data_IF_759925585990
#
_entry.id   IF_759925585990
#
_cell.length_a   1.000
_cell.length_b   1.000
_cell.length_c   1.000
_cell.angle_alpha   90.00
_cell.angle_beta   90.00
_cell.angle_gamma   90.00
#
_symmetry.space_group_name_H-M   'P 1'
#
loop_
_entity.id
_entity.type
_entity.pdbx_description
1 polymer ?
#
# COMPACT_ATOMS: atom_id res chain seq x y z
N UNK A 1 -51.34 57.58 -64.63
CA UNK A 1 -50.08 56.86 -64.87
C UNK A 1 -49.83 55.92 -63.80
N UNK A 2 -49.45 54.61 -64.87
CA UNK A 2 -48.22 53.48 -64.18
C UNK A 2 -48.63 53.24 -62.71
N UNK A 3 -48.42 51.69 -62.31
CA UNK A 3 -47.89 50.55 -62.96
C UNK A 3 -48.61 49.30 -61.65
N UNK A 4 -49.32 48.03 -62.08
CA UNK A 4 -48.94 47.34 -61.48
C UNK A 4 -48.37 46.59 -60.50
N UNK A 5 -49.61 45.58 -59.59
CA UNK A 5 -49.21 43.66 -59.03
C UNK A 5 -47.74 43.93 -57.79
N UNK A 6 -48.02 43.31 -56.90
CA UNK A 6 -48.82 42.27 -56.10
C UNK A 6 -48.24 41.23 -55.36
N UNK A 7 -48.79 41.09 -54.04
CA UNK A 7 -48.53 39.65 -53.52
C UNK A 7 -48.00 39.76 -52.02
N UNK A 8 -48.61 39.48 -50.95
CA UNK A 8 -48.30 37.98 -49.94
C UNK A 8 -47.80 39.23 -48.57
N UNK A 9 -48.53 39.43 -47.50
CA UNK A 9 -48.86 38.28 -46.37
C UNK A 9 -47.40 37.44 -45.97
N UNK A 10 -47.37 37.69 -44.43
CA UNK A 10 -47.94 38.33 -43.45
C UNK A 10 -46.75 38.08 -42.14
N UNK A 11 -46.94 39.33 -41.21
CA UNK A 11 -47.00 38.33 -39.95
C UNK A 11 -46.79 39.52 -38.41
N UNK A 12 -47.51 39.29 -37.59
CA UNK A 12 -47.48 40.36 -36.71
C UNK A 12 -46.76 40.00 -35.21
N UNK A 13 -46.27 40.63 -34.29
CA UNK A 13 -45.55 40.17 -33.15
C UNK A 13 -46.54 40.15 -32.14
N UNK A 14 -46.56 39.24 -31.14
CA UNK A 14 -47.02 39.72 -29.99
C UNK A 14 -46.29 39.04 -29.23
N UNK A 15 -45.52 39.89 -28.09
CA UNK A 15 -45.11 39.70 -26.73
C UNK A 15 -46.00 39.44 -26.27
N UNK A 16 -46.23 38.56 -24.85
CA UNK A 16 -46.66 38.63 -24.42
C UNK A 16 -46.67 37.44 -22.87
N UNK A 17 -46.06 38.22 -21.75
CA UNK A 17 -45.43 37.84 -20.45
C UNK A 17 -46.09 36.93 -19.70
N UNK A 18 -45.78 36.28 -18.32
CA UNK A 18 -46.03 35.12 -17.77
C UNK A 18 -46.66 33.88 -17.90
N UNK A 19 -45.93 33.04 -17.58
CA UNK A 19 -46.13 31.82 -16.64
C UNK A 19 -44.85 31.57 -15.80
N UNK A 20 -44.62 31.38 -14.53
CA UNK A 20 -43.86 30.76 -13.75
C UNK A 20 -44.06 29.34 -13.63
N UNK A 21 -43.23 28.41 -13.79
CA UNK A 21 -42.82 27.46 -13.01
C UNK A 21 -41.55 27.77 -12.35
N UNK A 22 -41.58 27.11 -11.27
CA UNK A 22 -40.74 26.90 -10.17
C UNK A 22 -40.00 25.96 -10.79
N UNK A 23 -38.61 25.92 -11.38
CA UNK A 23 -37.59 24.86 -11.51
C UNK A 23 -36.95 24.72 -9.74
N UNK A 24 -38.06 24.17 -8.69
CA UNK A 24 -37.20 23.00 -7.49
C UNK A 24 -36.42 22.08 -8.70
N UNK A 25 -35.55 22.57 -9.36
CA UNK A 25 -34.30 21.80 -9.69
C UNK A 25 -33.93 20.84 -8.37
N UNK A 26 -34.18 19.59 -7.76
CA UNK A 26 -33.27 18.96 -6.96
C UNK A 26 -31.84 19.40 -7.20
N UNK A 27 -31.16 20.29 -6.48
CA UNK A 27 -29.51 20.09 -6.20
C UNK A 27 -29.97 18.93 -6.03
N UNK A 28 -29.05 17.77 -6.78
CA UNK A 28 -28.78 16.57 -6.77
C UNK A 28 -28.13 16.19 -5.58
N UNK A 29 -28.58 16.02 -4.29
CA UNK A 29 -27.36 15.05 -3.14
C UNK A 29 -27.11 13.74 -4.29
N UNK A 30 -26.34 14.11 -4.65
CA UNK A 30 -25.20 13.17 -5.15
C UNK A 30 -25.35 12.52 -3.75
N UNK A 31 -25.85 11.50 -3.54
CA UNK A 31 -25.80 10.58 -2.45
C UNK A 31 -24.54 10.10 -2.24
N UNK A 32 -23.29 10.56 -1.68
CA UNK A 32 -22.70 9.61 -1.12
C UNK A 32 -23.22 8.40 -0.72
N UNK A 33 -23.23 7.80 -2.21
CA UNK A 33 -23.01 6.04 -1.79
C UNK A 33 -21.83 5.66 -0.76
N UNK A 34 -22.27 5.28 0.44
CA UNK A 34 -21.67 5.03 1.54
C UNK A 34 -20.71 3.98 0.65
N UNK A 35 -18.89 5.04 0.59
CA UNK A 35 -18.40 4.16 0.10
C UNK A 35 -18.14 2.98 1.47
N UNK A 36 -17.76 2.02 1.24
CA UNK A 36 -17.32 1.04 2.20
C UNK A 36 -15.64 1.92 2.64
N UNK A 37 -16.01 1.95 4.29
CA UNK A 37 -15.36 2.63 5.04
C UNK A 37 -13.92 3.07 4.68
N UNK A 38 -14.29 4.40 3.86
CA UNK A 38 -12.44 4.92 3.43
C UNK A 38 -11.95 4.73 5.10
N UNK A 39 -11.27 4.66 5.43
CA UNK A 39 -10.39 4.43 6.08
C UNK A 39 -10.18 5.66 7.00
N UNK A 40 -11.07 6.40 8.25
CA UNK A 40 -10.88 8.10 8.65
C UNK A 40 -9.07 7.93 9.17
N UNK A 41 -9.00 9.02 9.47
CA UNK A 41 -7.65 9.15 9.82
C UNK A 41 -7.94 9.21 11.30
N UNK A 42 -7.39 8.29 12.09
CA UNK A 42 -6.95 8.20 13.45
C UNK A 42 -6.61 9.30 13.93
N UNK A 43 -6.39 9.75 15.26
CA UNK A 43 -5.70 10.91 16.07
C UNK A 43 -4.41 10.64 15.93
N UNK A 44 -4.03 9.43 16.10
CA UNK A 44 -2.39 9.23 16.00
C UNK A 44 -1.75 9.27 14.20
N UNK A 45 -2.73 8.99 13.49
CA UNK A 45 -2.41 8.96 12.75
C UNK A 45 -2.32 10.04 11.85
N UNK A 46 -3.17 11.15 12.11
CA UNK A 46 -2.63 12.81 11.76
C UNK A 46 -1.69 13.34 12.14
N UNK A 47 -0.91 12.73 13.24
CA UNK A 47 0.76 13.21 13.73
C UNK A 47 1.63 12.61 12.62
N UNK A 48 1.64 11.14 12.55
CA UNK A 48 2.35 10.67 11.64
C UNK A 48 1.88 11.04 10.13
N UNK A 49 0.68 11.60 9.76
CA UNK A 49 0.73 11.96 8.18
C UNK A 49 1.29 13.53 8.24
N UNK A 50 2.15 14.10 9.16
CA UNK A 50 2.52 15.38 9.60
C UNK A 50 4.22 14.39 9.02
N UNK A 51 4.39 13.72 9.31
CA UNK A 51 6.01 13.59 8.96
C UNK A 51 6.06 13.16 7.21
N UNK A 52 5.28 12.89 6.54
CA UNK A 52 5.09 12.38 5.30
C UNK A 52 4.99 13.82 4.22
N UNK A 53 4.99 14.33 2.96
CA UNK A 53 4.40 14.97 2.26
C UNK A 53 3.84 13.68 1.41
N UNK A 54 2.67 13.49 1.21
CA UNK A 54 2.03 13.06 0.55
C UNK A 54 2.10 13.03 -1.00
N UNK A 55 2.24 14.75 -1.63
CA UNK A 55 2.51 15.56 -2.43
C UNK A 55 4.21 14.86 -3.12
N UNK A 56 5.39 14.91 -2.23
CA UNK A 56 6.09 14.09 -2.10
C UNK A 56 6.73 12.86 -3.15
N UNK A 57 5.60 11.88 -3.46
CA UNK A 57 5.69 10.83 -4.12
C UNK A 57 5.35 10.43 -5.86
N UNK A 58 5.53 11.51 -6.65
CA UNK A 58 5.30 11.81 -7.70
C UNK A 58 6.54 10.60 -8.69
N UNK A 59 6.41 10.02 -9.52
CA UNK A 59 7.60 9.60 -10.28
C UNK A 59 8.03 9.88 -10.70
N UNK A 60 8.02 12.07 -10.89
CA UNK A 60 9.28 12.79 -11.52
C UNK A 60 9.75 12.68 -10.12
N UNK A 61 9.43 12.93 -9.32
CA UNK A 61 10.41 13.01 -7.84
C UNK A 61 11.19 11.81 -7.46
N UNK A 62 10.74 10.98 -7.45
CA UNK A 62 11.37 9.21 -7.54
C UNK A 62 12.19 9.37 -8.29
N UNK A 63 12.40 9.17 -9.74
CA UNK A 63 12.84 9.75 -10.78
C UNK A 63 14.25 10.30 -10.34
N UNK A 64 13.81 11.83 -9.94
CA UNK A 64 14.93 12.53 -9.52
C UNK A 64 15.90 11.75 -8.34
N UNK A 65 15.32 11.35 -7.53
CA UNK A 65 16.45 10.89 -6.17
C UNK A 65 16.89 9.29 -6.91
N UNK A 66 16.13 8.78 -7.24
CA UNK A 66 16.95 7.78 -7.99
C UNK A 66 18.44 8.17 -9.03
N UNK A 67 18.10 9.26 -9.45
CA UNK A 67 19.06 9.76 -10.55
C UNK A 67 20.21 10.13 -9.44
N UNK A 68 19.94 11.41 -8.39
CA UNK A 68 20.39 11.84 -7.27
C UNK A 68 21.36 10.35 -6.63
N UNK A 69 20.82 9.64 -6.48
CA UNK A 69 21.74 8.31 -5.75
C UNK A 69 22.53 7.58 -6.97
N UNK A 70 21.89 7.62 -7.92
CA UNK A 70 23.24 6.99 -9.11
C UNK A 70 24.11 7.80 -9.93
N UNK A 71 23.61 8.55 -9.32
CA UNK A 71 25.10 9.86 -9.38
C UNK A 71 26.24 9.79 -8.57
N UNK A 72 25.50 9.31 -7.15
CA UNK A 72 26.42 9.75 -6.18
C UNK A 72 27.00 8.43 -6.10
N UNK A 73 26.68 6.85 -6.51
CA UNK A 73 27.04 5.43 -6.71
C UNK A 73 28.41 5.96 -7.99
N UNK A 74 28.05 6.45 -8.47
CA UNK A 74 28.68 6.41 -9.83
C UNK A 74 30.42 7.15 -9.68
N UNK A 75 29.93 8.22 -8.89
CA UNK A 75 31.12 9.32 -7.77
C UNK A 75 31.83 7.94 -7.30
N UNK A 76 31.00 7.28 -6.03
CA UNK A 76 32.00 6.66 -5.27
C UNK A 76 32.84 5.77 -6.07
N UNK A 77 31.91 4.93 -7.02
CA UNK A 77 32.83 3.77 -8.00
C UNK A 77 33.73 4.06 -8.77
N UNK A 78 33.54 5.56 -9.48
CA UNK A 78 35.05 6.15 -10.05
C UNK A 78 35.64 6.33 -9.29
N UNK A 79 35.81 6.92 -7.85
CA UNK A 79 36.99 6.71 -6.60
C UNK A 79 37.72 5.35 -5.88
N UNK A 80 37.45 4.59 -6.17
CA UNK A 80 37.32 3.40 -6.27
C UNK A 80 38.22 2.50 -7.33
N UNK A 81 37.92 3.43 -8.53
CA UNK A 81 38.67 3.02 -9.59
C UNK A 81 37.89 2.08 -10.70
N UNK A 82 36.52 2.33 -10.58
CA UNK A 82 35.73 1.19 -11.51
C UNK A 82 35.28 2.40 -12.54
N UNK A 83 34.85 2.06 -13.51
CA UNK A 83 33.56 2.60 -14.46
C UNK A 83 32.41 2.16 -13.76
N UNK A 84 31.30 3.21 -14.00
CA UNK A 84 30.44 2.81 -13.75
C UNK A 84 29.24 3.84 -14.17
N UNK A 85 28.54 3.61 -15.24
CA UNK A 85 27.09 4.77 -15.37
C UNK A 85 26.16 4.17 -15.02
N UNK A 86 25.36 5.38 -14.32
CA UNK A 86 24.10 5.86 -13.39
C UNK A 86 22.87 4.85 -13.84
N UNK A 87 22.46 4.31 -13.34
CA UNK A 87 21.30 2.70 -13.45
C UNK A 87 20.15 3.64 -13.71
N UNK A 88 19.12 4.15 -13.86
CA UNK A 88 18.03 5.39 -13.81
C UNK A 88 17.28 4.15 -14.47
N UNK A 89 17.14 3.23 -15.07
CA UNK A 89 16.12 2.17 -15.19
C UNK A 89 15.81 1.00 -14.49
N UNK A 90 16.67 0.86 -13.29
CA UNK A 90 16.15 0.07 -12.43
C UNK A 90 15.11 0.81 -11.58
N UNK A 91 14.81 1.55 -11.48
CA UNK A 91 13.28 2.52 -10.84
C UNK A 91 11.86 1.64 -10.61
N UNK A 92 11.93 1.17 -9.59
CA UNK A 92 10.42 0.53 -9.49
C UNK A 92 9.37 1.35 -9.96
N UNK A 93 7.96 1.14 -10.72
CA UNK A 93 7.12 2.08 -10.91
C UNK A 93 6.55 2.65 -9.18
N UNK A 94 6.01 4.05 -9.15
CA UNK A 94 5.34 4.06 -7.88
C UNK A 94 3.76 3.50 -8.26
N UNK A 95 3.67 2.19 -7.73
CA UNK A 95 2.06 1.48 -8.02
C UNK A 95 1.36 2.59 -8.41
N UNK A 96 0.46 2.31 -9.08
CA UNK A 96 -0.96 2.93 -9.16
C UNK A 96 -1.70 3.34 -8.01
N UNK A 97 -2.12 4.75 -7.96
CA UNK A 97 -2.92 4.97 -7.04
C UNK A 97 -4.80 3.99 -7.19
N UNK A 98 -5.45 3.99 -6.32
CA UNK A 98 -7.00 3.43 -6.36
C UNK A 98 -7.67 3.69 -7.81
N UNK A 99 -7.33 5.25 -8.11
CA UNK A 99 -8.11 5.83 -9.22
C UNK A 99 -7.70 4.45 -10.48
N UNK A 100 -6.51 4.22 -11.02
CA UNK A 100 -6.07 3.29 -11.45
C UNK A 100 -6.11 1.95 -11.70
N UNK A 101 -7.12 1.34 -10.46
CA UNK A 101 -7.11 0.30 -10.34
C UNK A 101 -8.22 -0.24 -11.70
N UNK A 102 -8.35 -1.01 -12.63
CA UNK A 102 -9.13 -1.69 -13.24
C UNK A 102 -9.47 -2.88 -12.83
N UNK A 103 -11.18 -2.63 -11.93
CA UNK A 103 -11.36 -3.57 -10.75
C UNK A 103 -12.35 -3.26 -9.96
N UNK A 104 -13.18 -3.83 -9.27
CA UNK A 104 -14.35 -3.83 -8.15
C UNK A 104 -13.02 -3.32 -7.13
N UNK A 105 -13.60 -2.20 -6.09
CA UNK A 105 -12.96 -1.68 -4.95
C UNK A 105 -12.50 -2.58 -4.38
N UNK A 106 -11.58 -2.80 -3.49
CA UNK A 106 -11.17 -3.99 -2.68
C UNK A 106 -11.98 -3.72 -0.98
N UNK A 107 -12.19 -4.83 -0.57
CA UNK A 107 -13.01 -4.92 0.61
C UNK A 107 -14.63 -4.36 0.06
N UNK A 108 -15.21 -4.84 -0.71
CA UNK A 108 -16.19 -4.52 -1.48
C UNK A 108 -17.10 -5.70 -1.58
N UNK A 109 -18.40 -5.45 -1.13
CA UNK A 109 -19.22 -7.08 -1.75
C UNK A 109 -19.02 -6.78 -2.94
N UNK A 110 -18.93 -6.23 -4.11
CA UNK A 110 -18.58 -6.75 -5.49
C UNK A 110 -17.31 -7.49 -5.43
N UNK A 111 -16.15 -7.05 -5.23
CA UNK A 111 -14.52 -7.91 -4.95
C UNK A 111 -15.08 -9.13 -3.88
N UNK A 112 -15.69 -9.15 -3.27
CA UNK A 112 -15.94 -10.59 -2.56
C UNK A 112 -16.61 -11.40 -3.31
N UNK A 113 -17.84 -10.97 -3.95
CA UNK A 113 -18.73 -12.00 -4.83
C UNK A 113 -17.93 -12.34 -6.23
N UNK A 114 -17.13 -11.30 -6.76
CA UNK A 114 -16.41 -11.75 -8.19
C UNK A 114 -14.63 -12.62 -7.40
N UNK A 115 -14.19 -12.25 -6.55
CA UNK A 115 -12.47 -12.52 -6.39
C UNK A 115 -12.42 -13.09 -4.90
N UNK A 116 -13.84 -13.06 -4.20
CA UNK A 116 -13.41 -14.14 -3.05
C UNK A 116 -12.59 -13.08 -1.99
N UNK A 117 -11.41 -13.56 -1.33
CA UNK A 117 -10.60 -12.95 -0.53
C UNK A 117 -9.00 -12.26 -1.54
N UNK A 118 -9.28 -12.55 -2.81
CA UNK A 118 -8.06 -12.45 -3.84
C UNK A 118 -7.18 -13.59 -3.14
N UNK A 119 -7.17 -14.92 -3.43
CA UNK A 119 -6.25 -15.67 -3.01
C UNK A 119 -5.70 -16.48 -4.12
N UNK A 120 -7.02 -16.89 -5.29
CA UNK A 120 -6.50 -17.35 -6.30
C UNK A 120 -6.01 -16.50 -7.57
N UNK A 121 -7.11 -15.59 -7.61
CA UNK A 121 -7.07 -14.32 -8.94
C UNK A 121 -7.80 -13.14 -8.21
N UNK A 122 -7.47 -11.43 -8.45
CA UNK A 122 -7.92 -10.46 -8.28
C UNK A 122 -7.53 -9.71 -9.61
N UNK A 123 -7.69 -8.53 -9.98
CA UNK A 123 -7.76 -7.58 -10.63
C UNK A 123 -5.88 -7.19 -10.43
N UNK A 124 -4.70 -7.13 -10.85
CA UNK A 124 -3.86 -6.43 -10.72
C UNK A 124 -2.57 -8.26 -10.20
N UNK A 125 -3.57 -8.71 -9.86
CA UNK A 125 -2.74 -10.08 -9.23
C UNK A 125 -1.67 -10.50 -10.08
N UNK A 126 -1.93 -10.52 -11.86
CA UNK A 126 -0.95 -11.00 -12.98
C UNK A 126 -0.10 -9.95 -13.10
N UNK A 127 -0.41 -8.35 -12.85
CA UNK A 127 0.57 -6.87 -12.86
C UNK A 127 2.62 -6.95 -12.37
N UNK A 128 1.93 -8.26 -11.51
CA UNK A 128 3.38 -8.36 -11.02
C UNK A 128 4.49 -8.98 -12.10
N UNK A 129 4.06 -9.97 -13.14
CA UNK A 129 4.74 -9.61 -14.83
C UNK A 129 4.53 -8.29 -14.99
N UNK A 130 5.45 -7.72 -14.84
CA UNK A 130 5.63 -6.01 -15.50
C UNK A 130 5.75 -6.40 -17.38
N UNK A 131 6.15 -5.68 -18.00
CA UNK A 131 6.05 -5.96 -19.59
C UNK A 131 7.55 -6.43 -19.72
N UNK A 132 7.99 -7.48 -20.69
CA UNK A 132 8.90 -8.21 -20.47
C UNK A 132 10.00 -7.23 -21.21
N UNK A 133 10.30 -6.31 -20.86
CA UNK A 133 11.08 -5.08 -21.25
C UNK A 133 12.49 -5.21 -20.58
N UNK A 134 12.97 -6.36 -21.80
CA UNK A 134 14.18 -6.80 -21.01
C UNK A 134 15.39 -5.67 -20.49
N UNK A 135 15.33 -6.19 -19.61
CA UNK A 135 16.28 -5.10 -18.79
C UNK A 135 17.46 -5.15 -18.86
N UNK A 136 18.15 -3.85 -19.46
CA UNK A 136 19.52 -4.09 -19.78
C UNK A 136 20.47 -3.31 -18.66
N UNK A 137 20.85 -4.05 -18.27
CA UNK A 137 21.76 -2.64 -17.04
C UNK A 137 23.40 -2.28 -18.11
N UNK A 138 22.98 -1.13 -17.91
CA UNK A 138 24.13 0.07 -18.61
C UNK A 138 25.68 -0.56 -17.94
N UNK A 139 26.26 -1.17 -17.09
CA UNK A 139 27.38 -1.66 -16.85
C UNK A 139 27.74 -2.31 -17.25
N UNK A 140 26.30 -3.85 -17.57
CA UNK A 140 26.76 -5.24 -17.96
C UNK A 140 28.23 -5.41 -18.87
N UNK A 141 28.54 -4.58 -20.01
CA UNK A 141 29.00 -4.66 -21.07
C UNK A 141 30.86 -4.56 -20.13
N UNK A 142 31.21 -3.68 -19.38
CA UNK A 142 32.44 -3.62 -18.41
C UNK A 142 32.61 -4.29 -17.21
N UNK A 143 31.46 -4.83 -16.73
CA UNK A 143 31.41 -5.53 -16.07
C UNK A 143 32.09 -7.03 -16.53
N UNK A 144 31.14 -7.61 -17.87
CA UNK A 144 32.32 -8.60 -19.08
C UNK A 144 33.55 -8.54 -19.17
N UNK A 145 33.93 -7.09 -19.52
CA UNK A 145 35.64 -7.02 -19.57
C UNK A 145 36.78 -7.44 -18.34
N UNK A 146 35.81 -7.26 -17.49
CA UNK A 146 36.93 -7.60 -15.96
C UNK A 146 37.27 -9.25 -15.87
N UNK A 147 38.00 -9.11 -15.72
CA UNK A 147 38.13 -10.57 -14.73
C UNK A 147 37.59 -11.08 -13.68
N UNK A 148 37.35 -12.10 -13.14
CA UNK A 148 36.36 -12.83 -12.00
C UNK A 148 36.91 -11.81 -10.58
N UNK A 149 38.26 -11.80 -10.47
CA UNK A 149 38.40 -11.39 -9.25
C UNK A 149 38.34 -9.73 -9.19
N UNK A 150 38.18 -9.51 -10.18
CA UNK A 150 38.13 -7.76 -10.34
C UNK A 150 36.65 -7.59 -10.45
N UNK A 151 35.70 -8.50 -10.80
CA UNK A 151 34.43 -8.37 -10.94
C UNK A 151 33.77 -8.64 -9.50
N UNK A 152 34.25 -9.33 -8.86
CA UNK A 152 34.21 -9.53 -7.48
C UNK A 152 34.59 -8.36 -6.58
N UNK A 153 35.38 -7.33 -6.56
CA UNK A 153 35.79 -6.39 -5.75
C UNK A 153 34.75 -5.56 -6.25
N UNK A 154 34.28 -5.19 -8.11
CA UNK A 154 33.12 -4.18 -8.52
C UNK A 154 32.24 -4.37 -7.74
N UNK A 155 31.43 -5.98 -7.54
CA UNK A 155 30.73 -5.91 -6.47
C UNK A 155 30.46 -5.52 -5.60
N UNK A 156 32.33 -6.06 -4.71
CA UNK A 156 31.79 -5.75 -3.37
C UNK A 156 32.06 -4.45 -2.90
N UNK A 157 32.46 -3.33 -4.05
CA UNK A 157 32.55 -2.21 -3.65
C UNK A 157 31.22 -1.17 -4.05
N UNK A 158 30.49 -2.19 -4.88
CA UNK A 158 29.22 -1.27 -5.34
C UNK A 158 28.37 -1.94 -3.81
N UNK A 159 28.14 -2.97 -3.64
CA UNK A 159 26.76 -3.38 -2.47
C UNK A 159 27.51 -3.86 -1.06
N UNK A 160 28.84 -3.39 -0.88
CA UNK A 160 29.16 -3.84 0.19
C UNK A 160 29.96 -5.94 0.39
N UNK A 161 30.64 -5.74 1.43
CA UNK A 161 30.55 -7.23 1.65
C UNK A 161 29.65 -8.15 1.90
N UNK A 162 29.11 -9.87 1.31
CA UNK A 162 28.20 -10.04 1.46
C UNK A 162 28.02 -10.45 2.84
N UNK A 163 26.84 -11.04 3.61
CA UNK A 163 26.20 -11.42 4.89
C UNK A 163 27.60 -12.62 5.00
N UNK A 164 27.58 -12.51 6.51
CA UNK A 164 28.48 -13.63 7.11
C UNK A 164 28.10 -14.46 7.23
N UNK A 165 28.05 -15.98 7.77
CA UNK A 165 28.34 -17.14 8.23
C UNK A 165 26.82 -16.84 8.99
N UNK A 166 27.42 -16.42 10.47
CA UNK A 166 26.43 -15.61 11.07
C UNK A 166 25.47 -15.42 11.08
N UNK A 167 25.63 -14.23 10.50
CA UNK A 167 24.45 -13.54 9.58
C UNK A 167 23.65 -14.03 8.92
N UNK A 168 24.02 -15.00 8.15
CA UNK A 168 22.91 -15.65 7.76
C UNK A 168 22.12 -17.10 8.10
N UNK A 169 23.47 -17.29 9.05
CA UNK A 169 22.31 -18.50 9.89
C UNK A 169 21.42 -17.56 10.67
N UNK A 170 21.52 -15.95 11.24
CA UNK A 170 20.29 -15.36 12.38
C UNK A 170 19.46 -15.09 11.26
N UNK A 171 19.43 -14.87 10.09
CA UNK A 171 18.58 -15.00 8.97
C UNK A 171 17.36 -15.75 9.06
N UNK A 172 18.17 -17.42 8.92
CA UNK A 172 17.38 -18.65 8.61
C UNK A 172 17.00 -18.80 9.78
N UNK A 173 17.54 -18.46 10.60
CA UNK A 173 16.13 -18.64 12.30
C UNK A 173 15.89 -17.26 12.51
N UNK A 174 15.00 -16.68 11.37
CA UNK A 174 14.35 -15.59 11.76
C UNK A 174 14.59 -14.15 12.19
N UNK A 175 15.85 -14.14 13.07
CA UNK A 175 16.43 -12.79 12.75
C UNK A 175 16.14 -11.49 12.10
N UNK A 176 16.24 -10.70 12.83
CA UNK A 176 16.52 -9.21 11.93
C UNK A 176 17.33 -9.23 11.44
N UNK A 177 17.75 -8.58 10.32
CA UNK A 177 19.77 -7.80 10.18
C UNK A 177 19.20 -6.19 10.21
N UNK A 178 19.69 -5.69 11.55
CA UNK A 178 20.29 -4.15 11.36
C UNK A 178 21.04 -3.73 9.85
N UNK A 179 20.26 -3.14 9.43
CA UNK A 179 21.05 -2.66 7.94
C UNK A 179 21.80 -1.43 8.85
N UNK A 180 23.38 -2.09 8.40
CA UNK A 180 24.53 -0.82 8.26
C UNK A 180 25.20 0.15 7.24
N UNK A 181 24.52 0.97 6.79
CA UNK A 181 24.81 1.52 5.57
C UNK A 181 26.57 1.93 5.44
N UNK A 182 27.17 1.55 6.46
CA UNK A 182 28.39 1.87 6.49
C UNK A 182 29.07 0.59 5.39
N UNK A 183 28.03 -0.87 5.49
CA UNK A 183 29.05 -1.82 5.03
C UNK A 183 28.18 -2.16 3.38
N UNK A 184 27.64 -1.61 3.26
CA UNK A 184 26.61 -1.69 2.10
C UNK A 184 27.14 -0.72 0.70
N UNK A 185 28.69 -0.60 1.14
CA UNK A 185 29.23 -0.11 -0.19
C UNK A 185 28.89 1.08 -0.76
N UNK A 186 29.47 1.37 -2.03
CA UNK A 186 28.89 2.65 -2.82
C UNK A 186 27.25 2.80 -3.00
N UNK A 187 26.28 1.55 -2.76
CA UNK A 187 25.09 2.00 -2.73
C UNK A 187 24.55 2.49 -1.11
N UNK A 188 25.23 1.81 -0.43
CA UNK A 188 25.01 2.28 0.95
C UNK A 188 24.57 3.85 1.59
N UNK A 189 26.20 4.04 1.37
CA UNK A 189 26.91 5.64 1.24
C UNK A 189 25.79 6.48 0.60
N UNK A 190 26.01 5.92 -0.69
CA UNK A 190 24.61 7.32 -1.36
C UNK A 190 23.61 7.41 -1.03
N UNK A 191 22.55 6.10 -0.67
CA UNK A 191 21.43 6.34 -0.06
C UNK A 191 21.48 7.01 1.43
N UNK A 192 21.94 6.63 2.01
CA UNK A 192 22.31 7.26 3.53
C UNK A 192 22.24 8.93 3.26
N UNK A 193 22.87 9.63 2.44
CA UNK A 193 23.25 11.05 2.01
C UNK A 193 22.20 11.22 1.10
N UNK A 194 21.38 10.41 0.09
CA UNK A 194 19.92 11.02 0.08
C UNK A 194 18.95 11.02 0.64
N UNK A 195 19.13 10.29 1.96
CA UNK A 195 18.45 9.78 3.02
C UNK A 195 18.53 11.18 4.47
N UNK A 196 19.34 11.45 4.33
CA UNK A 196 20.27 12.87 5.16
C UNK A 196 19.47 14.01 4.83
N UNK A 197 19.18 14.22 3.65
CA UNK A 197 18.53 15.65 2.93
C UNK A 197 17.54 15.35 3.24
N UNK A 198 16.51 14.45 3.43
CA UNK A 198 15.32 13.86 3.41
C UNK A 198 14.40 14.51 4.54
N UNK A 199 14.20 15.63 5.40
CA UNK A 199 13.49 15.57 6.45
C UNK A 199 12.18 15.11 6.24
N UNK A 200 11.62 14.62 7.82
CA UNK A 200 10.50 13.51 7.60
C UNK A 200 10.55 12.45 8.18
N UNK A 201 9.66 11.19 7.63
CA UNK A 201 9.62 9.64 8.02
C UNK A 201 10.89 9.18 8.50
N UNK A 202 12.21 8.71 7.87
CA UNK A 202 12.57 7.65 8.37
C UNK A 202 13.70 8.42 9.68
N UNK A 203 14.45 9.92 9.67
CA UNK A 203 15.14 10.98 10.16
C UNK A 203 13.78 10.94 11.41
N UNK A 204 12.69 11.35 11.22
CA UNK A 204 11.82 10.84 12.63
C UNK A 204 11.97 9.24 13.30
N UNK A 205 12.27 8.88 12.69
CA UNK A 205 12.25 7.32 13.73
C UNK A 205 13.95 6.74 13.63
N UNK A 206 14.61 7.73 13.62
CA UNK A 206 15.93 7.28 13.83
C UNK A 206 16.43 8.31 14.66
N UNK A 207 15.52 9.07 14.72
CA UNK A 207 16.21 9.80 15.91
C UNK A 207 16.19 9.36 17.71
N UNK A 208 17.03 9.26 18.13
CA UNK A 208 17.19 8.72 19.36
C UNK A 208 16.49 9.46 20.57
N UNK A 209 15.98 10.59 20.12
CA UNK A 209 15.05 11.51 21.26
C UNK A 209 13.35 11.08 21.67
N UNK A 210 13.17 10.49 20.11
CA UNK A 210 12.40 10.01 20.14
C UNK A 210 11.64 8.15 20.25
N UNK A 211 13.00 7.56 20.19
CA UNK A 211 12.76 6.17 20.23
C UNK A 211 11.43 5.49 21.07
N UNK A 212 12.10 6.31 22.41
CA UNK A 212 10.74 5.63 23.70
C UNK A 212 9.24 6.28 23.04
N UNK A 213 9.05 6.90 22.29
CA UNK A 213 7.74 7.47 21.81
C UNK A 213 7.15 6.78 20.85
N UNK A 214 8.05 6.48 19.65
CA UNK A 214 7.93 4.99 18.82
C UNK A 214 7.65 3.87 19.35
N UNK A 215 8.38 3.39 20.37
CA UNK A 215 8.07 2.66 21.38
C UNK A 215 6.31 2.21 21.68
N UNK A 216 6.10 3.35 22.64
CA UNK A 216 4.99 3.60 23.01
C UNK A 216 3.95 3.70 22.20
N UNK A 217 4.20 3.85 20.88
CA UNK A 217 3.23 4.34 20.20
C UNK A 217 2.79 2.67 19.28
N UNK A 218 3.81 1.41 18.92
CA UNK A 218 3.41 0.22 19.04
C UNK A 218 2.56 -0.21 20.00
N UNK A 219 3.18 0.17 21.13
CA UNK A 219 1.97 -0.60 21.88
C UNK A 219 0.67 0.04 21.71
N UNK A 220 -0.02 1.02 21.63
CA UNK A 220 -1.29 1.21 21.16
C UNK A 220 -1.79 0.22 20.39
N UNK A 221 -1.51 -0.26 19.24
CA UNK A 221 -1.81 -1.36 17.95
C UNK A 221 -2.24 -2.70 19.20
N UNK A 222 -0.79 -2.98 20.48
CA UNK A 222 -0.65 -4.27 21.19
C UNK A 222 -1.89 -3.97 21.74
N UNK A 223 -2.36 -3.08 22.88
CA UNK A 223 -3.33 -2.93 23.75
C UNK A 223 -4.93 -3.26 23.02
N UNK A 224 -5.02 -3.09 21.48
CA UNK A 224 -6.19 -3.16 21.12
C UNK A 224 -6.48 -4.67 20.25
N UNK A 225 -5.28 -5.23 19.72
CA UNK A 225 -5.12 -6.25 18.81
C UNK A 225 -4.60 -7.82 19.11
N UNK A 226 -3.50 -7.89 20.06
CA UNK A 226 -2.62 -8.49 20.44
C UNK A 226 -3.87 -9.66 21.34
N UNK A 227 -3.19 -11.06 20.91
CA UNK A 227 -4.47 -12.34 21.33
C UNK A 227 -3.91 -12.25 23.10
N UNK A 228 -3.14 -11.97 23.59
CA UNK A 228 -2.99 -12.32 25.06
C UNK A 228 -3.71 -11.23 25.27
N UNK A 229 -3.99 -10.01 25.51
CA UNK A 229 -4.88 -8.41 25.68
C UNK A 229 -6.05 -8.11 24.58
N UNK A 230 -6.31 -8.96 24.10
CA UNK A 230 -7.28 -8.13 22.74
C UNK A 230 -8.42 -7.62 23.71
N UNK A 231 -8.53 -6.67 23.24
CA UNK A 231 -9.84 -5.26 23.70
C UNK A 231 -10.76 -6.10 23.71
N UNK A 232 -11.86 -6.13 25.09
CA UNK A 232 -12.41 -6.98 25.04
C UNK A 232 -14.10 -6.63 24.41
N UNK A 233 -13.53 -5.32 23.53
CA UNK A 233 -15.08 -4.71 22.63
C UNK A 233 -14.64 -5.27 21.44
N UNK A 234 -13.52 -5.72 20.99
CA UNK A 234 -13.02 -6.39 19.97
C UNK A 234 -13.10 -7.67 20.32
N UNK A 235 -12.68 -8.05 20.97
CA UNK A 235 -13.12 -9.27 21.48
C UNK A 235 -14.38 -10.47 21.75
N UNK A 236 -15.64 -9.06 21.33
CA UNK A 236 -17.21 -9.38 21.53
C UNK A 236 -17.77 -9.40 20.37
N UNK A 237 -17.07 -8.45 19.61
CA UNK A 237 -17.56 -8.45 18.02
C UNK A 237 -16.87 -9.51 17.07
N UNK A 238 -15.68 -10.18 17.80
CA UNK A 238 -14.99 -11.49 16.89
C UNK A 238 -16.13 -12.22 16.78
N UNK A 239 -16.54 -12.19 18.68
CA UNK A 239 -17.82 -13.75 18.92
C UNK A 239 -18.89 -13.15 18.17
N UNK A 240 -19.41 -11.79 18.74
CA UNK A 240 -20.74 -11.92 17.17
C UNK A 240 -20.77 -12.26 15.78
N UNK A 241 -19.45 -11.60 15.23
CA UNK A 241 -18.62 -12.34 13.16
C UNK A 241 -19.12 -13.61 13.72
N UNK A 242 -17.98 -14.45 14.71
CA UNK A 242 -18.01 -16.18 14.75
C UNK A 242 -19.60 -16.23 14.94
N UNK A 243 -20.49 -16.01 15.62
CA UNK A 243 -22.23 -16.45 15.85
C UNK A 243 -22.63 -16.77 13.99
N UNK A 244 -22.26 -15.29 13.25
CA UNK A 244 -23.08 -14.67 12.28
C UNK A 244 -22.57 -15.93 11.59
N UNK A 245 -20.75 -15.79 11.44
CA UNK A 245 -20.15 -16.91 10.21
C UNK A 245 -20.84 -18.35 10.57
N UNK A 246 -20.86 -19.20 11.68
CA UNK A 246 -21.58 -20.44 11.97
C UNK A 246 -23.24 -20.56 11.66
N UNK A 247 -23.87 -19.51 11.38
CA UNK A 247 -25.10 -19.24 10.69
C UNK A 247 -24.74 -19.38 9.22
N UNK A 248 -24.09 -18.97 8.82
CA UNK A 248 -23.49 -19.31 7.14
C UNK A 248 -23.06 -20.32 6.89
N UNK A 249 -22.76 -21.39 7.87
CA UNK A 249 -22.20 -22.91 7.66
C UNK A 249 -20.46 -22.68 7.77
N UNK A 250 -19.59 -22.00 8.57
CA UNK A 250 -18.68 -21.84 8.83
C UNK A 250 -17.94 -21.47 10.46
N UNK A 251 -18.83 -23.05 11.37
CA UNK A 251 -18.67 -22.64 12.64
C UNK A 251 -17.37 -22.86 13.52
N UNK A 252 -16.32 -23.28 12.64
CA UNK A 252 -14.78 -23.47 13.79
C UNK A 252 -13.93 -21.80 13.63
N UNK A 253 -14.43 -20.80 12.93
CA UNK A 253 -14.04 -19.13 12.53
C UNK A 253 -14.08 -18.25 13.76
N UNK A 254 -12.81 -17.76 13.96
CA UNK A 254 -12.92 -17.60 15.70
C UNK A 254 -12.73 -15.37 15.51
N UNK A 255 -12.78 -15.57 14.02
CA UNK A 255 -12.13 -13.75 13.87
C UNK A 255 -12.37 -13.82 12.09
N UNK A 256 -12.31 -13.00 11.55
CA UNK A 256 -12.19 -12.46 10.40
C UNK A 256 -10.72 -13.26 9.75
N UNK A 257 -9.49 -12.75 10.59
CA UNK A 257 -8.23 -13.11 10.18
C UNK A 257 -8.01 -14.55 9.88
N UNK A 258 -8.45 -15.62 10.93
CA UNK A 258 -8.80 -16.50 10.85
C UNK A 258 -9.46 -17.25 9.55
N UNK A 259 -10.15 -16.42 9.16
CA UNK A 259 -11.13 -17.39 7.58
C UNK A 259 -10.25 -17.24 6.65
N UNK A 260 -9.81 -15.45 6.12
CA UNK A 260 -8.80 -15.65 5.54
C UNK A 260 -7.61 -16.54 5.11
N UNK A 261 -6.71 -16.37 6.25
CA UNK A 261 -5.31 -17.29 6.93
C UNK A 261 -5.48 -18.25 6.34
N UNK A 262 -6.86 -19.33 6.67
CA UNK A 262 -7.03 -20.81 6.81
C UNK A 262 -7.07 -21.07 5.71
N UNK A 263 -7.68 -20.42 4.54
CA UNK A 263 -8.13 -20.15 2.86
C UNK A 263 -6.65 -20.63 2.44
N UNK A 264 -5.77 -18.99 2.72
CA UNK A 264 -4.39 -18.55 2.02
C UNK A 264 -3.86 -20.26 2.36
N UNK A 265 -3.67 -20.74 3.84
CA UNK A 265 -2.72 -21.72 4.35
C UNK A 265 -2.99 -22.85 3.41
N UNK A 266 -4.35 -23.27 2.98
CA UNK A 266 -5.03 -24.28 2.63
C UNK A 266 -4.38 -24.38 0.63
N UNK A 267 -4.36 -22.65 0.28
CA UNK A 267 -4.11 -22.54 -1.13
C UNK A 267 -2.20 -22.81 -1.46
N UNK A 268 -1.49 -21.92 -0.56
CA UNK A 268 -0.37 -22.56 -0.25
C UNK A 268 0.44 -24.11 -0.09
N UNK A 269 -0.51 -24.89 0.94
CA UNK A 269 -0.35 -25.86 0.92
C UNK A 269 -0.02 -27.27 -0.31
N UNK A 270 -1.72 -26.23 -1.24
CA UNK A 270 -2.10 -26.89 -2.31
C UNK A 270 -0.95 -27.23 -3.63
N UNK A 271 -0.30 -25.97 -3.39
CA UNK A 271 0.97 -25.43 -4.18
C UNK A 271 2.56 -26.26 -4.09
N UNK A 272 2.44 -27.46 -2.86
CA UNK A 272 3.57 -28.26 -2.39
C UNK A 272 5.34 -27.95 -3.27
N UNK A 273 5.98 -28.73 -2.74
CA UNK A 273 7.33 -28.57 -3.14
C UNK A 273 6.91 -30.32 -3.86
N UNK A 274 7.68 -30.42 -4.67
CA UNK A 274 7.42 -31.83 -5.42
C UNK A 274 8.41 -33.01 -4.38
N UNK A 275 7.73 -33.83 -4.72
CA UNK A 275 8.59 -35.33 -3.75
C UNK A 275 9.94 -35.22 -3.81
N UNK A 276 10.62 -34.67 -5.09
CA UNK A 276 11.99 -34.75 -4.98
C UNK A 276 12.46 -33.43 -4.77
N UNK A 277 11.97 -32.35 -4.38
CA UNK A 277 13.04 -31.06 -4.12
C UNK A 277 13.08 -30.53 -4.97
N UNK A 278 11.71 -30.41 -6.30
CA UNK A 278 12.26 -29.53 -6.89
C UNK A 278 10.99 -29.00 -7.62
N UNK A 279 10.77 -27.93 -8.11
CA UNK A 279 9.26 -27.11 -9.22
C UNK A 279 8.20 -26.99 -8.22
N UNK A 280 7.74 -26.03 -7.55
CA UNK A 280 6.27 -26.08 -7.42
C UNK A 280 5.45 -26.51 -8.07
N UNK A 281 4.82 -27.71 -7.31
CA UNK A 281 3.58 -28.43 -8.18
C UNK A 281 2.12 -27.23 -7.89
N UNK A 282 1.94 -26.61 -9.25
CA UNK A 282 0.91 -25.90 -9.09
C UNK A 282 -0.61 -26.65 -9.36
N UNK A 283 -1.57 -26.10 -8.41
CA UNK A 283 -3.03 -26.86 -8.42
C UNK A 283 -3.48 -26.60 -10.54
N UNK A 284 -4.07 -27.65 -10.76
CA UNK A 284 -4.89 -27.50 -11.77
C UNK A 284 -5.97 -26.29 -12.09
N UNK A 285 -6.08 -26.02 -13.04
CA UNK A 285 -7.15 -25.16 -13.28
C UNK A 285 -8.21 -25.37 -12.56
N UNK A 286 -8.98 -26.55 -12.77
CA UNK A 286 -10.09 -27.04 -11.96
C UNK A 286 -9.64 -26.97 -10.70
N UNK A 287 -9.14 -27.44 -10.20
CA UNK A 287 -8.49 -27.63 -8.71
C UNK A 287 -8.72 -25.76 -8.05
N UNK A 288 -7.79 -24.87 -9.13
CA UNK A 288 -7.97 -23.53 -8.39
C UNK A 288 -9.44 -23.17 -8.56
N UNK A 289 -10.13 -23.17 -9.82
CA UNK A 289 -11.48 -22.92 -9.92
C UNK A 289 -12.60 -23.49 -8.87
N UNK A 290 -12.37 -24.62 -8.34
CA UNK A 290 -13.22 -25.61 -6.99
C UNK A 290 -12.96 -24.28 -5.68
N UNK A 291 -11.35 -23.96 -5.97
CA UNK A 291 -11.40 -23.42 -4.61
C UNK A 291 -11.82 -22.20 -4.68
N UNK A 292 -11.90 -21.35 -5.66
CA UNK A 292 -12.16 -20.11 -5.98
C UNK A 292 -13.62 -19.72 -5.49
N UNK A 293 -14.37 -20.91 -5.97
CA UNK A 293 -15.93 -21.11 -5.50
C UNK A 293 -16.36 -20.83 -4.42
N UNK A 294 -15.10 -21.87 -3.19
CA UNK A 294 -15.63 -21.93 -2.06
C UNK A 294 -15.16 -20.61 -0.93
N UNK A 295 -13.81 -20.08 -1.84
CA UNK A 295 -13.12 -18.60 -1.23
C UNK A 295 -14.31 -17.51 -1.33
N UNK A 296 -15.09 -17.39 -2.93
CA UNK A 296 -16.40 -16.57 -2.93
C UNK A 296 -17.03 -16.90 -2.22
N UNK A 297 -18.04 -17.69 -1.30
CA UNK A 297 -18.90 -18.22 -0.82
C UNK A 297 -18.35 -17.71 0.43
N UNK A 298 -17.31 -18.08 1.28
CA UNK A 298 -17.04 -17.37 2.40
C UNK A 298 -16.79 -16.57 2.70
N UNK A 299 -15.54 -15.84 1.61
CA UNK A 299 -15.91 -14.29 2.11
C UNK A 299 -16.98 -13.40 1.73
N UNK A 300 -18.00 -13.52 0.80
CA UNK A 300 -19.15 -13.15 0.65
C UNK A 300 -20.10 -13.19 2.08
N UNK A 301 -19.80 -14.46 2.86
CA UNK A 301 -20.68 -14.59 4.54
C UNK A 301 -19.82 -13.38 4.76
N UNK A 302 -18.31 -13.74 4.82
CA UNK A 302 -17.65 -12.68 6.25
C UNK A 302 -18.03 -11.35 5.48
N UNK A 303 -18.02 -10.99 4.69
CA UNK A 303 -18.51 -9.77 4.10
C UNK A 303 -20.12 -9.27 4.69
N UNK A 304 -21.16 -9.75 4.30
CA UNK A 304 -22.46 -9.85 4.99
C UNK A 304 -22.20 -9.97 6.75
N UNK A 305 -21.81 -10.77 7.13
CA UNK A 305 -21.75 -10.87 8.48
C UNK A 305 -20.68 -9.16 9.33
N UNK A 306 -19.85 -9.00 8.76
CA UNK A 306 -18.92 -7.91 8.75
C UNK A 306 -19.95 -6.41 8.83
N UNK A 307 -20.46 -6.50 7.51
CA UNK A 307 -21.61 -5.35 7.50
C UNK A 307 -22.90 -5.10 8.26
N UNK A 308 -23.15 -6.31 8.80
CA UNK A 308 -24.44 -6.30 9.23
C UNK A 308 -24.29 -6.04 11.25
N UNK A 309 -22.86 -6.42 11.38
CA UNK A 309 -22.33 -5.86 12.58
C UNK A 309 -21.94 -4.65 13.00
N UNK A 310 -21.35 -4.25 11.44
CA UNK A 310 -20.81 -2.78 11.69
C UNK A 310 -19.08 -3.11 12.05
N UNK A 311 -18.85 -3.86 11.84
CA UNK A 311 -17.19 -4.68 12.55
C UNK A 311 -16.39 -3.77 12.16
N UNK A 312 -16.26 -2.85 11.45
CA UNK A 312 -15.19 -2.10 10.83
C UNK A 312 -15.47 -1.07 11.46
N UNK A 313 -16.66 -0.46 11.69
CA UNK A 313 -16.77 0.85 12.66
C UNK A 313 -16.49 0.76 13.86
N UNK A 314 -16.73 -0.49 14.68
CA UNK A 314 -16.86 -0.92 15.84
C UNK A 314 -14.99 -0.98 16.38
N UNK A 315 -13.98 -1.68 15.58
CA UNK A 315 -13.04 -1.60 15.33
C UNK A 315 -12.24 -0.48 15.40
N UNK A 316 -12.58 0.32 14.32
CA UNK A 316 -12.18 1.71 13.97
C UNK A 316 -12.31 2.78 15.68
N UNK A 317 -13.70 2.57 16.34
CA UNK A 317 -13.65 3.03 17.09
C UNK A 317 -12.55 2.73 18.65
N UNK A 318 -12.83 1.73 19.11
CA UNK A 318 -12.12 0.84 19.40
C UNK A 318 -9.95 1.31 19.55
N UNK A 319 -10.15 1.37 17.95
CA UNK A 319 -8.83 2.13 17.95
C UNK A 319 -8.38 3.57 18.21
N UNK A 320 -8.86 4.28 17.65
CA UNK A 320 -9.22 5.62 17.60
C UNK A 320 -9.71 6.15 19.32
N UNK A 321 -10.43 5.11 19.95
CA UNK A 321 -10.28 5.45 21.67
C UNK A 321 -8.91 5.45 22.20
N UNK A 322 -8.06 4.46 22.05
CA UNK A 322 -7.07 4.24 22.23
C UNK A 322 -5.78 5.03 21.31
N UNK A 323 -5.92 5.75 20.85
CA UNK A 323 -4.86 6.44 19.60
C UNK A 323 -5.26 8.14 20.50
N UNK A 324 -6.53 8.30 21.10
CA UNK A 324 -6.93 9.48 21.30
C UNK A 324 -6.60 9.36 23.10
N UNK A 325 -6.70 8.43 23.86
CA UNK A 325 -5.62 8.18 25.18
C UNK A 325 -4.17 8.61 24.44
N UNK A 326 -3.22 8.31 23.89
CA UNK A 326 -2.21 7.91 23.50
C UNK A 326 -2.05 9.74 23.45
N UNK A 327 -2.55 9.93 22.15
CA UNK A 327 -2.05 11.42 22.06
C UNK A 327 -2.54 12.27 23.41
N UNK A 328 -3.23 12.24 23.77
CA UNK A 328 -3.76 13.08 25.13
C UNK A 328 -2.34 12.92 26.14
N UNK A 329 -1.91 11.78 26.24
CA UNK A 329 -1.20 11.16 27.40
C UNK A 329 0.13 11.84 27.31
N UNK A 330 0.54 11.86 25.29
CA UNK A 330 1.83 12.02 24.60
C UNK A 330 2.13 13.27 23.91
N UNK A 331 1.28 14.18 23.99
CA UNK A 331 0.44 15.72 23.20
C UNK A 331 1.98 16.58 22.87
N UNK A 332 2.54 16.42 24.36
CA UNK A 332 3.57 17.32 24.46
C UNK A 332 5.04 17.09 23.43
N UNK A 333 5.50 15.46 23.60
CA UNK A 333 6.16 14.36 22.56
C UNK A 333 6.04 14.63 21.45
N UNK A 334 4.53 14.35 20.75
CA UNK A 334 4.20 14.44 19.23
C UNK A 334 4.10 15.78 18.57
N UNK A 335 3.67 16.62 19.68
CA UNK A 335 3.81 18.64 19.23
C UNK A 335 5.65 18.44 19.08
N UNK A 336 6.93 18.44 19.85
CA UNK A 336 7.53 18.18 19.56
C UNK A 336 8.85 17.20 18.59
N UNK A 337 8.09 16.00 18.35
CA UNK A 337 8.49 15.60 16.80
C UNK A 337 7.93 16.07 15.67
N UNK A 338 6.72 17.01 15.37
CA UNK A 338 6.60 17.64 14.70
C UNK A 338 7.18 18.75 14.22
N UNK A 339 7.21 19.60 15.48
CA UNK A 339 7.98 20.56 15.03
C UNK A 339 9.49 20.30 14.66
N UNK A 340 10.07 19.40 15.42
CA UNK A 340 11.66 18.80 14.66
C UNK A 340 11.51 18.12 13.17
N UNK A 341 10.81 17.27 13.03
CA UNK A 341 10.74 16.61 11.85
C UNK A 341 9.52 16.30 10.91
N UNK A 342 8.21 17.27 11.24
CA UNK A 342 7.17 17.50 10.16
C UNK A 342 7.81 18.52 9.22
N UNK A 343 7.25 17.59 8.03
CA UNK A 343 7.29 18.22 6.75
C UNK A 343 6.13 19.43 6.47
N UNK A 344 6.30 20.15 5.73
CA UNK A 344 5.93 21.87 5.48
C UNK A 344 4.75 21.44 4.63
N UNK A 345 3.55 20.91 4.51
CA UNK A 345 2.39 20.78 3.82
C UNK A 345 2.29 22.02 3.06
N UNK A 346 2.53 22.71 1.53
CA UNK A 346 2.04 23.34 1.26
C UNK A 346 0.43 24.20 1.34
N UNK A 347 0.25 25.05 2.05
CA UNK A 347 -0.99 25.02 2.57
C UNK A 347 -1.90 26.00 0.28
#
# INVERSE_FOLDING_TARGET
MSVRTSSARYWVPAALAIAALALTGCSGDSGKAESGAAYEEGPLGKYMSALWDDEAMTQEKFDAENLKTEELVAACMTKEGFEYEPNTNSGGVVTMSEEDSEGPEWNSEEFAKEYGYGIVDFPGGGAMAGPDDEYVDPNQKYIDSLSESEQAAFYETLHGPGPTEEEMAAMEEGGSFTSDWTREGCYGAARHETQQDSPGGMAAYEDPEFAELFESMNAVYETVYSEDKLNPEIEQTNRDWSDCMAEAGYPDLTDPMTAQNGLSEEYYASQGMGEDGGEIKEPTQKEKDAFQEREIEMATADFTCKKELKYEEKQQKVLFAAEQKFVDENKAALDALIAKHGVKKKD
#
